data_IF_577411660053
#
_entry.id   IF_577411660053
#
_cell.length_a   1.000
_cell.length_b   1.000
_cell.length_c   1.000
_cell.angle_alpha   90.00
_cell.angle_beta   90.00
_cell.angle_gamma   90.00
#
_symmetry.space_group_name_H-M   'P 1'
#
loop_
_entity.id
_entity.type
_entity.pdbx_description
1 polymer ?
#
# COMPACT_ATOMS: atom_id res chain seq x y z
N UNK A 1 -0.79 34.64 13.72
CA UNK A 1 0.74 34.08 13.16
C UNK A 1 1.48 33.43 13.60
N UNK A 2 1.95 32.99 14.94
CA UNK A 2 2.68 31.96 15.60
C UNK A 2 1.97 30.76 15.52
N UNK A 3 0.63 30.85 15.82
CA UNK A 3 -0.28 29.34 15.69
C UNK A 3 -0.38 28.93 14.34
N UNK A 4 -0.20 29.49 13.28
CA UNK A 4 -0.58 29.01 11.84
C UNK A 4 0.73 28.04 11.88
N UNK A 5 1.45 28.48 12.29
CA UNK A 5 3.03 27.64 11.46
C UNK A 5 3.20 26.51 12.69
N UNK A 6 2.38 26.70 13.82
CA UNK A 6 2.26 24.86 14.25
C UNK A 6 1.15 24.05 14.10
N UNK A 7 0.06 24.44 12.94
CA UNK A 7 -0.79 23.98 12.89
C UNK A 7 -0.68 23.18 11.56
N UNK A 8 0.30 23.34 10.77
CA UNK A 8 0.82 22.57 9.66
C UNK A 8 1.42 21.33 9.76
N UNK A 9 2.25 21.38 11.29
CA UNK A 9 2.40 19.92 12.07
C UNK A 9 1.88 19.11 12.76
N UNK A 10 0.89 19.71 13.07
CA UNK A 10 -0.27 18.89 13.90
C UNK A 10 -1.87 18.88 13.00
N UNK A 11 -2.19 18.93 11.86
CA UNK A 11 -3.04 18.74 10.99
C UNK A 11 -3.67 17.28 10.94
N UNK A 12 -2.94 16.22 11.55
CA UNK A 12 -3.41 14.96 11.53
C UNK A 12 -4.32 14.69 13.27
N UNK A 13 -4.27 15.20 13.89
CA UNK A 13 -5.10 14.94 15.00
C UNK A 13 -6.17 15.83 15.62
N UNK A 14 -7.09 14.79 15.52
CA UNK A 14 -8.60 15.05 15.84
C UNK A 14 -8.87 15.64 17.02
N UNK A 15 -7.79 15.41 17.94
CA UNK A 15 -8.49 16.13 19.36
C UNK A 15 -7.85 17.84 19.66
N UNK A 16 -6.99 17.82 18.74
CA UNK A 16 -7.06 18.93 18.15
C UNK A 16 -7.42 19.59 17.34
N UNK A 17 -8.30 19.70 16.91
CA UNK A 17 -9.44 20.07 16.06
C UNK A 17 -10.54 20.44 16.96
N UNK A 18 -10.79 19.00 18.01
CA UNK A 18 -12.01 19.08 18.74
C UNK A 18 -11.54 20.20 19.99
N UNK A 19 -10.60 20.37 20.27
CA UNK A 19 -10.13 21.05 21.05
C UNK A 19 -9.97 22.51 20.82
N UNK A 20 -9.67 22.87 19.53
CA UNK A 20 -9.71 24.29 18.70
C UNK A 20 -11.08 24.89 18.78
N UNK A 21 -11.90 23.86 17.95
CA UNK A 21 -13.49 23.96 17.97
C UNK A 21 -13.93 24.48 19.53
N UNK A 22 -13.48 23.38 20.37
CA UNK A 22 -14.48 24.00 20.90
C UNK A 22 -13.86 25.15 22.37
N UNK A 23 -13.23 25.93 22.00
CA UNK A 23 -12.21 27.14 22.54
C UNK A 23 -12.43 28.37 21.78
N UNK A 24 -12.72 28.14 20.45
CA UNK A 24 -13.09 29.25 19.74
C UNK A 24 -14.53 29.67 19.56
N UNK A 25 -15.17 28.38 19.97
CA UNK A 25 -16.63 28.52 19.90
C UNK A 25 -17.10 29.29 21.24
N UNK A 26 -16.53 29.05 22.28
CA UNK A 26 -16.64 29.16 23.53
C UNK A 26 -16.20 30.83 23.56
N UNK A 27 -14.96 31.21 23.07
CA UNK A 27 -14.55 32.32 23.14
C UNK A 27 -15.53 33.47 22.18
N UNK A 28 -15.71 32.61 21.01
CA UNK A 28 -16.97 33.24 19.97
C UNK A 28 -18.24 34.09 21.22
N UNK A 29 -18.84 32.67 22.15
CA UNK A 29 -19.71 33.01 22.81
C UNK A 29 -19.63 34.20 23.58
N UNK A 30 -18.38 33.97 24.64
CA UNK A 30 -17.95 34.72 25.85
C UNK A 30 -17.93 36.36 25.47
N UNK A 31 -17.46 36.55 24.24
CA UNK A 31 -17.33 37.53 23.59
C UNK A 31 -18.51 38.52 23.29
N UNK A 32 -19.17 37.88 22.35
CA UNK A 32 -20.43 38.28 22.63
C UNK A 32 -21.87 39.05 23.52
N UNK A 33 -21.31 38.49 25.18
CA UNK A 33 -21.98 38.51 26.67
C UNK A 33 -21.31 39.90 26.71
N UNK A 34 -20.17 40.54 26.08
CA UNK A 34 -19.29 41.47 26.83
C UNK A 34 -20.16 42.63 26.30
N UNK A 35 -20.80 43.67 27.56
CA UNK A 35 -21.31 44.54 27.39
C UNK A 35 -21.06 45.57 27.01
N UNK A 36 -22.18 46.65 26.04
CA UNK A 36 -21.26 47.50 25.23
C UNK A 36 -21.06 48.81 25.67
N UNK A 37 -21.78 49.35 26.74
CA UNK A 37 -21.25 50.49 28.37
C UNK A 37 -21.61 49.83 29.75
N UNK A 38 -20.54 49.81 30.99
CA UNK A 38 -20.99 49.68 32.56
C UNK A 38 -20.48 50.71 32.94
N UNK A 39 -21.85 50.96 33.94
CA UNK A 39 -21.65 52.06 34.96
C UNK A 39 -21.02 51.74 36.07
N UNK A 40 -19.72 51.96 36.48
CA UNK A 40 -18.93 52.16 37.78
C UNK A 40 -19.20 52.96 38.56
N UNK A 41 -20.16 52.86 39.39
CA UNK A 41 -20.65 54.25 40.15
C UNK A 41 -20.20 55.87 39.33
N UNK A 42 -19.37 56.47 39.63
CA UNK A 42 -19.34 57.60 38.71
C UNK A 42 -18.70 57.85 37.39
N UNK A 43 -18.60 56.67 37.09
CA UNK A 43 -17.30 56.83 35.72
C UNK A 43 -18.22 55.01 34.66
N UNK A 44 -18.25 56.06 33.70
CA UNK A 44 -18.95 55.04 32.82
C UNK A 44 -18.08 54.52 31.77
N UNK A 45 -17.63 53.38 31.70
CA UNK A 45 -16.79 52.44 30.75
C UNK A 45 -17.06 51.95 29.81
N UNK A 46 -16.91 52.67 28.56
CA UNK A 46 -17.21 52.42 27.08
C UNK A 46 -16.45 51.36 26.59
N UNK A 47 -16.64 50.01 26.60
CA UNK A 47 -16.34 49.13 25.54
C UNK A 47 -16.71 48.70 24.17
N UNK A 48 -17.35 49.35 23.53
CA UNK A 48 -17.53 49.30 21.92
C UNK A 48 -16.50 49.21 21.40
N UNK A 49 -15.59 49.68 21.47
CA UNK A 49 -14.02 49.59 20.59
C UNK A 49 -13.10 48.67 20.62
N UNK A 50 -13.46 47.80 22.75
CA UNK A 50 -12.43 46.96 22.76
C UNK A 50 -13.12 45.66 21.82
N UNK A 51 -14.91 45.73 21.90
CA UNK A 51 -15.71 44.94 21.85
C UNK A 51 -15.25 44.58 20.26
N UNK A 52 -15.38 45.85 19.71
CA UNK A 52 -15.49 45.60 18.00
C UNK A 52 -13.64 45.21 17.34
N UNK A 53 -13.06 45.17 18.74
CA UNK A 53 -11.61 44.97 18.17
C UNK A 53 -11.39 43.12 18.40
N UNK A 54 -12.13 42.63 19.56
CA UNK A 54 -11.90 41.28 19.82
C UNK A 54 -12.86 40.79 19.51
N UNK A 55 -14.11 40.72 18.98
CA UNK A 55 -14.95 40.46 18.03
C UNK A 55 -14.55 39.43 16.44
N UNK A 56 -13.62 40.44 15.92
CA UNK A 56 -12.70 39.60 14.47
C UNK A 56 -12.00 38.29 15.06
N UNK A 57 -11.22 38.39 15.93
CA UNK A 57 -10.29 37.49 16.38
C UNK A 57 -10.48 36.04 16.49
N UNK A 58 -11.46 36.10 17.31
CA UNK A 58 -11.67 34.45 17.48
C UNK A 58 -12.69 34.10 16.28
N UNK A 59 -13.51 34.95 15.31
CA UNK A 59 -14.21 34.36 14.23
C UNK A 59 -13.52 34.08 12.93
N UNK A 60 -12.18 35.15 12.96
CA UNK A 60 -11.34 34.60 12.31
C UNK A 60 -10.16 33.11 12.08
N UNK A 61 -10.27 32.80 13.14
CA UNK A 61 -9.65 31.45 13.67
C UNK A 61 -10.49 30.05 13.44
N UNK A 62 -11.84 30.55 13.63
CA UNK A 62 -13.07 29.48 13.68
C UNK A 62 -13.19 29.49 11.92
N UNK A 63 -13.07 30.65 11.34
CA UNK A 63 -13.32 30.48 9.68
C UNK A 63 -12.25 29.57 9.28
N UNK A 64 -10.78 29.88 9.44
CA UNK A 64 -9.67 29.09 9.72
C UNK A 64 -10.12 27.49 9.73
N UNK A 65 -10.05 27.28 10.69
CA UNK A 65 -10.67 25.84 11.11
C UNK A 65 -11.68 25.26 10.52
N UNK A 66 -12.72 25.71 9.83
CA UNK A 66 -13.77 25.64 8.90
C UNK A 66 -13.57 25.22 7.60
N UNK A 67 -12.38 25.93 7.11
CA UNK A 67 -11.41 25.84 5.83
C UNK A 67 -10.83 24.58 5.78
N UNK A 68 -9.37 24.39 6.96
CA UNK A 68 -8.65 23.45 6.85
C UNK A 68 -9.79 21.93 6.97
N UNK A 69 -10.56 21.81 8.16
CA UNK A 69 -11.13 20.25 8.73
C UNK A 69 -11.52 19.82 7.73
N UNK A 70 -12.46 20.23 6.86
CA UNK A 70 -12.95 19.28 5.55
C UNK A 70 -11.86 18.66 4.74
N UNK A 71 -11.54 20.16 4.13
CA UNK A 71 -9.90 19.48 3.10
C UNK A 71 -8.90 19.00 3.74
N UNK A 72 -9.03 18.63 5.21
CA UNK A 72 -8.32 17.42 5.55
C UNK A 72 -8.56 16.32 5.53
N UNK A 73 -10.10 16.59 5.93
CA UNK A 73 -11.02 15.00 6.17
C UNK A 73 -10.92 14.59 4.54
N UNK A 74 -11.52 15.41 3.80
CA UNK A 74 -11.40 14.83 2.17
C UNK A 74 -10.30 14.27 1.68
N UNK A 75 -8.93 14.82 2.02
CA UNK A 75 -7.60 14.30 1.71
C UNK A 75 -7.49 13.13 2.10
N UNK A 76 -7.73 12.56 3.84
CA UNK A 76 -7.70 11.37 4.35
C UNK A 76 -9.00 10.62 3.81
N UNK A 77 -9.53 10.66 3.72
CA UNK A 77 -10.97 10.01 2.36
C UNK A 77 -10.22 9.41 1.24
N UNK A 78 -10.02 10.07 0.34
CA UNK A 78 -9.51 9.96 -0.72
C UNK A 78 -7.88 9.17 -0.49
N UNK A 79 -7.24 9.01 0.55
CA UNK A 79 -6.20 8.48 0.40
C UNK A 79 -6.19 6.88 1.02
N UNK A 80 -7.22 7.04 1.81
CA UNK A 80 -8.01 5.42 2.10
C UNK A 80 -8.31 5.19 1.46
N UNK A 81 -9.63 5.49 0.70
CA UNK A 81 -10.23 4.92 -0.50
C UNK A 81 -9.68 4.24 -1.41
N UNK A 82 -8.71 5.48 -1.88
CA UNK A 82 -7.25 5.03 -3.25
C UNK A 82 -6.29 3.83 -2.42
N UNK A 83 -6.38 3.52 -1.48
CA UNK A 83 -5.27 2.38 -0.64
C UNK A 83 -6.13 1.10 -0.89
N UNK A 84 -7.51 1.17 -0.17
CA UNK A 84 -8.54 0.15 -0.18
C UNK A 84 -9.08 -0.33 -1.16
N UNK A 85 -9.22 0.60 -2.28
CA UNK A 85 -9.32 -0.41 -3.92
C UNK A 85 -8.84 -0.88 -4.51
N UNK A 86 -6.90 0.13 -4.23
CA UNK A 86 -5.38 -0.55 -4.98
C UNK A 86 -5.15 -2.28 -4.19
N UNK A 87 -5.73 -2.25 -2.96
CA UNK A 87 -6.02 -3.52 -2.04
C UNK A 87 -6.86 -4.56 -2.63
N UNK A 88 -8.41 -4.11 -2.87
CA UNK A 88 -9.01 -5.03 -3.80
C UNK A 88 -8.69 -5.69 -4.65
N UNK A 89 -8.17 -4.62 -5.89
CA UNK A 89 -7.94 -4.74 -6.79
C UNK A 89 -6.39 -5.96 -7.15
N UNK A 90 -5.12 -5.85 -6.40
CA UNK A 90 -4.55 -6.88 -6.32
C UNK A 90 -5.02 -8.08 -6.03
N UNK A 91 -6.18 -8.38 -5.23
CA UNK A 91 -6.23 -9.83 -4.54
C UNK A 91 -7.42 -10.05 -5.13
N UNK A 92 -7.78 -9.58 -6.49
CA UNK A 92 -8.99 -10.33 -7.46
C UNK A 92 -8.35 -10.48 -8.37
N UNK A 93 -6.71 -9.76 -8.76
CA UNK A 93 -6.35 -9.84 -10.08
C UNK A 93 -6.33 -11.44 -10.50
N UNK A 94 -6.19 -12.07 -11.68
CA UNK A 94 -6.12 -12.92 -12.18
C UNK A 94 -4.62 -13.79 -12.33
N UNK A 95 -4.12 -14.77 -11.67
CA UNK A 95 -3.06 -15.21 -11.38
C UNK A 95 -2.66 -16.14 -13.07
N UNK A 96 -1.07 -15.90 -13.69
CA UNK A 96 -0.82 -16.90 -14.37
C UNK A 96 1.07 -16.96 -14.49
N UNK A 97 1.46 -16.69 -13.97
CA UNK A 97 2.75 -16.87 -13.46
C UNK A 97 3.28 -17.03 -12.30
N UNK A 98 4.28 -17.80 -11.76
CA UNK A 98 5.19 -18.37 -10.49
C UNK A 98 5.49 -17.45 -9.88
N UNK A 99 5.64 -16.04 -10.33
CA UNK A 99 6.16 -14.49 -10.03
C UNK A 99 4.89 -14.59 -9.47
N UNK A 100 3.63 -13.79 -10.15
CA UNK A 100 2.58 -13.34 -9.63
C UNK A 100 2.20 -14.13 -8.83
N UNK A 101 2.24 -15.03 -8.31
CA UNK A 101 1.57 -15.94 -7.33
C UNK A 101 2.76 -15.58 -6.02
N UNK A 102 3.57 -15.24 -6.24
CA UNK A 102 4.20 -15.17 -4.59
C UNK A 102 4.62 -13.78 -4.26
N UNK A 103 4.13 -12.48 -5.54
CA UNK A 103 4.21 -11.20 -5.08
C UNK A 103 2.36 -11.31 -4.78
N UNK A 104 1.64 -12.00 -4.89
CA UNK A 104 0.41 -11.58 -4.47
C UNK A 104 0.34 -12.69 -2.79
N UNK A 105 0.93 -13.64 -2.94
CA UNK A 105 0.58 -14.58 -1.59
C UNK A 105 1.38 -13.45 -0.50
N UNK A 106 2.48 -12.42 -0.69
CA UNK A 106 3.11 -11.90 0.09
C UNK A 106 1.99 -10.43 0.49
N UNK A 107 1.51 -9.72 -0.91
CA UNK A 107 0.76 -9.03 -0.68
C UNK A 107 -0.15 -9.32 0.36
N UNK A 108 -0.78 -10.73 -0.15
CA UNK A 108 -1.91 -10.57 0.93
C UNK A 108 -1.53 -10.75 2.63
N UNK A 109 -0.14 -11.06 2.97
CA UNK A 109 0.55 -11.03 4.18
C UNK A 109 -0.18 -9.73 4.49
N UNK A 110 0.68 -8.80 3.85
CA UNK A 110 0.80 -7.01 3.93
C UNK A 110 -0.38 -6.33 4.48
N UNK A 111 -0.99 -6.69 3.67
CA UNK A 111 -2.83 -6.42 3.81
C UNK A 111 -3.22 -6.81 5.29
N UNK A 112 -3.31 -8.18 5.64
CA UNK A 112 -3.93 -8.53 6.10
C UNK A 112 -3.06 -8.24 7.73
N UNK A 113 -2.14 -7.83 7.57
CA UNK A 113 -1.63 -6.36 8.70
C UNK A 113 -1.88 -5.20 8.80
N UNK A 114 -2.33 -5.02 8.04
CA UNK A 114 -2.85 -3.38 7.74
C UNK A 114 -3.83 -3.12 7.76
N UNK A 115 -5.23 -4.38 7.49
CA UNK A 115 -6.71 -4.15 7.62
C UNK A 115 -6.82 -3.02 8.74
N UNK A 116 -6.51 -3.67 9.98
CA UNK A 116 -6.77 -3.48 11.32
C UNK A 116 -6.69 -1.70 11.91
N UNK A 117 -5.06 -1.28 10.83
CA UNK A 117 -4.85 0.01 11.11
C UNK A 117 -5.68 0.89 10.13
N UNK A 118 -6.04 0.55 8.99
CA UNK A 118 -7.41 0.72 7.69
C UNK A 118 -8.16 1.43 8.96
N UNK A 119 -8.91 0.27 9.26
CA UNK A 119 -10.28 0.48 10.60
C UNK A 119 -9.92 1.59 11.26
N UNK A 120 -8.58 1.76 12.01
CA UNK A 120 -8.75 2.90 13.05
C UNK A 120 -8.20 3.95 12.51
N UNK A 121 -7.73 4.07 11.39
CA UNK A 121 -7.66 5.51 10.05
C UNK A 121 -8.88 5.81 9.96
N UNK A 122 -9.99 4.96 9.47
CA UNK A 122 -11.31 4.96 9.07
C UNK A 122 -12.05 5.79 10.10
N UNK A 123 -11.97 5.24 11.78
CA UNK A 123 -12.63 5.85 12.90
C UNK A 123 -12.53 7.01 13.07
N UNK A 124 -10.74 7.73 12.90
CA UNK A 124 -10.42 8.55 13.33
C UNK A 124 -11.34 9.92 12.15
N UNK A 125 -11.27 9.45 10.85
CA UNK A 125 -11.81 10.22 9.74
C UNK A 125 -13.34 10.53 9.98
N UNK A 126 -14.32 9.40 10.45
CA UNK A 126 -15.21 9.35 11.47
C UNK A 126 -15.47 10.38 12.47
N UNK A 127 -14.49 10.67 13.33
CA UNK A 127 -14.51 10.96 14.21
C UNK A 127 -14.14 12.93 13.81
N UNK A 128 -13.67 13.46 13.09
CA UNK A 128 -13.68 14.08 12.22
C UNK A 128 -14.93 14.88 11.75
N UNK A 129 -15.41 13.97 10.99
CA UNK A 129 -16.91 14.27 10.28
C UNK A 129 -18.32 14.38 11.63
N UNK A 130 -17.81 13.97 12.58
CA UNK A 130 -18.73 13.85 13.83
C UNK A 130 -18.13 15.55 14.49
N UNK A 131 -17.11 15.77 14.50
CA UNK A 131 -16.75 17.28 14.62
C UNK A 131 -17.76 18.29 13.64
N UNK A 132 -18.11 17.75 12.20
CA UNK A 132 -17.77 18.63 11.45
C UNK A 132 -19.84 19.12 11.34
N UNK A 133 -20.55 17.60 12.01
CA UNK A 133 -21.67 18.22 11.99
C UNK A 133 -22.16 18.74 13.58
N UNK A 134 -21.17 18.31 13.78
CA UNK A 134 -21.83 18.96 15.59
C UNK A 134 -21.32 20.70 15.54
N UNK A 135 -20.53 21.18 14.81
CA UNK A 135 -20.43 21.84 15.03
C UNK A 135 -21.15 22.84 13.12
N UNK A 136 -21.92 22.33 12.85
CA UNK A 136 -22.14 23.13 11.45
C UNK A 136 -21.15 22.95 10.16
N UNK A 137 -20.18 22.77 10.48
CA UNK A 137 -18.94 23.12 9.18
C UNK A 137 -19.49 23.15 8.32
N UNK A 138 -19.87 24.38 7.13
CA UNK A 138 -20.35 23.72 6.14
C UNK A 138 -19.44 23.20 4.95
N UNK A 139 -20.07 21.95 4.22
CA UNK A 139 -19.47 21.25 3.86
C UNK A 139 -20.01 21.06 2.43
N UNK A 140 -19.57 20.40 1.57
CA UNK A 140 -19.89 20.57 -0.16
C UNK A 140 -20.77 18.87 -0.21
N UNK A 141 -22.27 18.57 -0.15
CA UNK A 141 -22.54 17.35 -0.59
C UNK A 141 -21.69 16.40 -1.15
N UNK A 142 -21.29 16.75 -2.02
CA UNK A 142 -20.39 15.94 -3.60
C UNK A 142 -19.13 15.25 -2.09
N UNK A 143 -18.50 15.77 -1.20
CA UNK A 143 -17.76 15.47 -0.49
C UNK A 143 -18.04 14.60 0.98
N UNK A 144 -19.31 14.68 1.23
CA UNK A 144 -19.82 13.67 2.21
C UNK A 144 -20.52 12.73 1.39
N UNK A 145 -21.17 12.55 0.06
CA UNK A 145 -21.25 11.69 -0.74
C UNK A 145 -20.04 10.39 -0.73
N UNK A 146 -18.79 10.61 -1.37
CA UNK A 146 -17.38 10.31 -1.36
C UNK A 146 -17.18 9.94 0.04
N UNK A 147 -17.44 10.38 1.13
CA UNK A 147 -17.33 9.96 3.10
C UNK A 147 -17.96 8.57 2.86
N UNK A 148 -19.25 8.47 2.63
CA UNK A 148 -20.53 6.99 3.08
C UNK A 148 -19.81 6.12 2.34
N UNK A 149 -18.63 6.11 1.08
CA UNK A 149 -18.33 4.87 0.37
C UNK A 149 -17.11 4.45 0.80
N UNK A 150 -16.37 5.30 1.84
CA UNK A 150 -15.04 4.85 2.54
C UNK A 150 -15.50 3.64 3.27
N UNK A 151 -16.14 3.36 4.10
CA UNK A 151 -16.86 2.27 5.44
C UNK A 151 -17.12 1.15 4.58
N UNK A 152 -18.06 1.34 3.25
CA UNK A 152 -18.25 0.28 2.32
C UNK A 152 -17.30 -0.30 1.57
N UNK A 153 -16.13 0.77 0.87
CA UNK A 153 -14.85 0.06 0.80
C UNK A 153 -14.02 -0.30 1.39
N UNK A 154 -13.50 -0.30 2.88
CA UNK A 154 -13.11 -1.04 3.72
C UNK A 154 -13.73 -2.19 4.04
N UNK A 155 -14.83 -2.57 4.14
CA UNK A 155 -15.57 -3.81 4.64
C UNK A 155 -15.98 -4.56 3.25
N UNK A 156 -15.74 -4.33 1.84
CA UNK A 156 -15.06 -4.97 0.65
C UNK A 156 -13.58 -5.43 0.58
N UNK A 157 -12.98 -4.64 1.04
CA UNK A 157 -11.47 -5.06 1.42
C UNK A 157 -11.45 -6.00 2.37
N UNK A 158 -11.59 -5.67 3.74
CA UNK A 158 -12.05 -7.14 4.29
C UNK A 158 -12.48 -8.43 4.27
N UNK A 159 -13.33 -8.40 3.25
CA UNK A 159 -13.89 -9.49 2.59
C UNK A 159 -12.98 -10.00 1.82
N UNK A 160 -12.51 -9.39 0.82
CA UNK A 160 -11.60 -10.07 -0.27
C UNK A 160 -10.48 -10.21 0.25
N UNK A 161 -10.32 -9.90 1.32
CA UNK A 161 -8.46 -10.60 2.13
C UNK A 161 -9.52 -11.75 2.85
N UNK A 162 -9.96 -12.05 3.74
CA UNK A 162 -11.55 -13.24 4.20
C UNK A 162 -11.39 -14.24 3.01
N UNK A 163 -11.83 -14.16 1.88
CA UNK A 163 -11.72 -14.73 0.37
C UNK A 163 -10.48 -15.28 -0.12
N UNK A 164 -9.62 -14.66 -0.02
CA UNK A 164 -7.89 -14.63 -0.25
C UNK A 164 -7.55 -15.79 0.46
N UNK A 165 -7.65 -15.43 1.89
CA UNK A 165 -7.30 -16.22 2.91
C UNK A 165 -7.71 -17.95 2.80
N UNK A 166 -8.76 -18.25 2.52
CA UNK A 166 -9.61 -19.31 2.22
C UNK A 166 -9.71 -20.03 1.04
N UNK A 167 -9.00 -19.10 0.28
CA UNK A 167 -8.54 -19.80 -1.34
C UNK A 167 -6.64 -20.16 -0.93
N UNK A 168 -6.81 -19.46 0.03
CA UNK A 168 -4.60 -19.40 0.06
C UNK A 168 -4.31 -20.90 -0.34
N UNK A 169 -4.74 -21.94 -0.12
CA UNK A 169 -4.57 -23.08 0.39
C UNK A 169 -4.28 -24.00 -1.39
N UNK A 170 -5.79 -23.67 -2.27
CA UNK A 170 -5.90 -23.78 -3.68
C UNK A 170 -4.78 -23.14 -4.07
N UNK A 171 -4.64 -21.91 -4.18
CA UNK A 171 -3.20 -20.97 -4.34
C UNK A 171 -2.44 -21.63 -4.71
N UNK A 172 -1.65 -21.85 -3.54
CA UNK A 172 -0.10 -22.09 -3.47
C UNK A 172 -0.57 -24.06 -3.88
N UNK A 173 -1.53 -24.80 -4.05
CA UNK A 173 -1.23 -26.15 -4.98
C UNK A 173 -1.37 -25.69 -6.06
N UNK A 174 -1.64 -24.35 -7.17
CA UNK A 174 -2.15 -24.44 -7.92
C UNK A 174 -0.34 -23.73 -8.68
N UNK A 175 0.44 -22.95 -7.71
CA UNK A 175 1.99 -22.70 -7.69
C UNK A 175 2.43 -23.25 -7.96
N UNK A 176 2.37 -24.39 -7.01
CA UNK A 176 3.12 -25.77 -6.92
C UNK A 176 3.30 -26.82 -8.17
N UNK A 177 1.94 -26.50 -9.07
CA UNK A 177 1.59 -26.87 -10.28
C UNK A 177 2.44 -26.56 -11.37
N UNK A 178 2.77 -25.04 -11.32
CA UNK A 178 3.04 -24.13 -12.20
C UNK A 178 4.70 -23.98 -11.89
N UNK A 179 5.22 -23.77 -11.17
CA UNK A 179 6.29 -24.09 -10.93
C UNK A 179 7.17 -25.50 -11.08
N UNK A 180 6.53 -26.64 -10.88
CA UNK A 180 7.02 -27.69 -11.42
C UNK A 180 6.93 -27.87 -13.16
N UNK A 181 5.80 -27.05 -13.75
CA UNK A 181 5.97 -27.16 -15.15
C UNK A 181 6.79 -26.22 -15.54
N UNK A 182 7.20 -25.38 -14.97
CA UNK A 182 8.32 -24.47 -15.31
C UNK A 182 9.50 -25.01 -14.77
N UNK A 183 9.92 -25.77 -14.29
CA UNK A 183 11.07 -26.70 -13.73
C UNK A 183 11.31 -28.34 -14.63
N UNK A 184 10.07 -28.35 -15.22
CA UNK A 184 10.03 -29.67 -16.21
C UNK A 184 10.43 -28.75 -17.94
N UNK A 185 9.80 -27.29 -18.31
CA UNK A 185 10.41 -26.88 -19.16
C UNK A 185 11.47 -26.86 -19.17
N UNK A 186 12.13 -25.74 -17.98
CA UNK A 186 13.93 -26.16 -18.02
C UNK A 186 14.76 -27.18 -18.36
N UNK A 187 14.31 -28.18 -17.64
CA UNK A 187 15.07 -29.31 -18.09
C UNK A 187 14.46 -29.90 -19.29
N UNK A 188 13.81 -29.90 -19.81
CA UNK A 188 13.87 -29.77 -21.42
C UNK A 188 14.70 -28.74 -22.05
N UNK A 189 14.55 -27.54 -21.99
CA UNK A 189 15.25 -26.65 -22.68
C UNK A 189 17.13 -26.92 -21.99
N UNK A 190 17.37 -27.79 -21.08
CA UNK A 190 18.69 -28.14 -20.88
C UNK A 190 19.04 -29.21 -21.27
N UNK A 191 18.18 -30.20 -21.92
CA UNK A 191 18.48 -31.11 -22.69
C UNK A 191 18.30 -31.22 -24.43
N UNK A 192 17.73 -29.74 -24.16
CA UNK A 192 17.75 -29.86 -25.86
C UNK A 192 18.97 -28.90 -26.42
N UNK A 193 19.13 -28.17 -25.59
CA UNK A 193 20.79 -27.32 -25.32
C UNK A 193 22.01 -28.59 -24.91
N UNK A 194 21.97 -29.55 -24.18
CA UNK A 194 22.54 -30.43 -24.80
C UNK A 194 23.04 -31.36 -25.88
N UNK A 195 21.92 -31.39 -26.50
CA UNK A 195 21.28 -32.19 -27.98
C UNK A 195 22.43 -31.22 -28.92
N UNK A 196 22.00 -30.43 -28.25
CA UNK A 196 22.65 -29.40 -29.69
C UNK A 196 24.39 -29.46 -29.65
N UNK A 197 24.81 -29.38 -28.49
CA UNK A 197 26.14 -29.32 -27.78
C UNK A 197 26.70 -30.86 -28.71
N UNK A 198 25.69 -31.67 -28.35
CA UNK A 198 26.14 -32.99 -28.79
C UNK A 198 25.88 -33.41 -30.47
N UNK A 199 25.85 -32.10 -30.99
CA UNK A 199 24.92 -32.26 -32.47
C UNK A 199 26.85 -32.85 -33.79
N UNK A 200 26.53 -33.91 -34.20
CA UNK A 200 27.27 -34.53 -34.62
C UNK A 200 28.04 -33.45 -35.60
N UNK A 201 27.21 -32.45 -36.39
CA UNK A 201 28.07 -31.49 -37.06
C UNK A 201 29.21 -30.88 -36.07
N UNK A 202 29.25 -30.45 -35.15
CA UNK A 202 30.13 -29.80 -34.01
C UNK A 202 31.30 -30.68 -33.95
N UNK A 203 31.50 -32.35 -33.70
CA UNK A 203 32.46 -33.25 -33.52
C UNK A 203 33.00 -33.97 -34.45
N UNK A 204 32.65 -33.16 -35.83
CA UNK A 204 33.21 -33.91 -37.54
C UNK A 204 34.13 -32.68 -37.75
N UNK A 205 35.63 -33.20 -37.46
CA UNK A 205 37.17 -32.30 -37.79
C UNK A 205 37.44 -31.93 -39.17
N UNK A 206 36.53 -32.68 -39.82
CA UNK A 206 36.68 -32.64 -41.74
C UNK A 206 35.96 -31.37 -42.64
N UNK A 207 35.19 -30.86 -41.81
CA UNK A 207 34.60 -29.60 -42.45
C UNK A 207 34.70 -28.09 -41.89
N UNK A 208 33.72 -27.52 -43.03
CA UNK A 208 33.99 -25.86 -42.98
C UNK A 208 34.12 -24.99 -42.06
N UNK A 209 35.40 -24.01 -41.25
CA UNK A 209 35.52 -23.67 -40.24
C UNK A 209 34.08 -22.58 -39.89
N UNK A 210 33.51 -21.82 -41.08
CA UNK A 210 32.32 -20.45 -41.11
C UNK A 210 31.27 -21.03 -40.52
N UNK A 211 31.01 -22.49 -40.82
CA UNK A 211 29.85 -23.04 -40.39
C UNK A 211 29.87 -22.99 -38.87
N UNK A 212 31.35 -24.14 -38.81
CA UNK A 212 31.35 -24.23 -37.06
C UNK A 212 30.91 -23.06 -36.29
N UNK A 213 31.47 -21.75 -36.87
CA UNK A 213 32.10 -20.83 -35.61
C UNK A 213 30.48 -19.67 -35.66
N UNK A 214 29.36 -20.05 -36.67
CA UNK A 214 28.22 -19.25 -36.25
C UNK A 214 27.36 -20.12 -35.23
N UNK A 215 27.52 -21.49 -35.24
CA UNK A 215 26.44 -22.57 -34.39
C UNK A 215 27.46 -22.52 -33.16
N UNK A 216 28.68 -22.57 -32.98
CA UNK A 216 29.69 -21.95 -31.53
C UNK A 216 28.90 -20.31 -30.81
N UNK A 217 28.75 -19.65 -31.41
CA UNK A 217 28.01 -17.80 -31.26
C UNK A 217 27.03 -18.38 -30.95
N UNK A 218 26.09 -19.22 -31.44
CA UNK A 218 24.57 -19.60 -31.52
C UNK A 218 24.64 -20.18 -29.77
N UNK A 219 25.60 -21.21 -29.64
CA UNK A 219 25.21 -21.84 -28.54
C UNK A 219 26.11 -21.50 -27.02
N UNK A 220 26.87 -20.43 -27.50
CA UNK A 220 27.49 -19.66 -26.16
C UNK A 220 26.33 -18.49 -26.15
N UNK A 221 25.42 -18.28 -26.71
CA UNK A 221 24.21 -17.23 -26.30
C UNK A 221 23.48 -18.21 -25.63
N UNK A 222 22.99 -19.39 -25.50
CA UNK A 222 22.21 -20.11 -25.01
C UNK A 222 22.68 -19.93 -23.48
N UNK A 223 23.92 -20.42 -23.62
CA UNK A 223 24.27 -20.92 -22.40
C UNK A 223 24.73 -19.57 -20.92
N UNK A 224 24.80 -18.07 -21.83
CA UNK A 224 24.99 -17.11 -20.73
C UNK A 224 23.55 -16.60 -20.81
N UNK A 225 22.60 -16.80 -21.29
CA UNK A 225 21.17 -17.37 -20.58
C UNK A 225 20.58 -17.74 -20.17
N UNK A 226 21.07 -19.02 -19.48
CA UNK A 226 20.68 -20.14 -18.72
C UNK A 226 21.51 -20.13 -17.72
N UNK A 227 22.68 -19.46 -17.82
CA UNK A 227 23.51 -19.14 -16.12
C UNK A 227 22.89 -17.73 -15.26
N UNK A 228 22.20 -16.88 -16.40
CA UNK A 228 22.20 -15.51 -15.92
C UNK A 228 20.70 -16.00 -14.79
N UNK A 229 19.71 -16.60 -15.63
CA UNK A 229 18.65 -17.12 -15.32
C UNK A 229 18.70 -18.41 -13.90
N UNK A 230 19.64 -19.07 -14.16
CA UNK A 230 19.90 -20.20 -12.41
C UNK A 230 20.14 -19.48 -11.93
N UNK A 231 21.03 -18.46 -11.95
CA UNK A 231 21.65 -17.77 -11.24
C UNK A 231 20.80 -17.26 -10.22
N UNK A 232 19.86 -16.32 -10.89
CA UNK A 232 18.65 -15.63 -10.36
C UNK A 232 17.99 -16.41 -9.20
N UNK A 233 17.52 -17.49 -9.78
CA UNK A 233 16.68 -18.40 -8.67
C UNK A 233 17.24 -19.19 -8.42
N UNK A 234 18.73 -19.98 -7.77
CA UNK A 234 19.89 -20.71 -6.67
C UNK A 234 19.52 -19.37 -5.78
N UNK A 235 20.01 -17.66 -6.02
CA UNK A 235 20.05 -17.06 -5.27
C UNK A 235 18.99 -16.83 -4.16
N UNK A 236 17.96 -16.79 -5.21
CA UNK A 236 15.99 -16.51 -4.31
C UNK A 236 15.90 -17.45 -3.63
N UNK A 237 16.12 -18.81 -3.83
CA UNK A 237 15.66 -20.29 -2.94
C UNK A 237 17.18 -20.06 -1.59
N UNK A 238 18.33 -20.22 -2.09
CA UNK A 238 19.34 -20.25 -0.85
C UNK A 238 18.98 -19.05 -0.14
N UNK A 239 18.48 -18.12 -0.18
CA UNK A 239 18.65 -17.04 0.58
C UNK A 239 17.13 -16.59 1.77
N UNK A 240 16.29 -17.83 1.38
CA UNK A 240 15.29 -17.78 2.33
C UNK A 240 15.46 -18.50 3.43
N UNK A 241 14.90 -17.62 4.94
CA UNK A 241 14.99 -18.23 6.34
C UNK A 241 14.16 -19.93 6.31
N UNK A 242 15.29 -20.71 6.48
CA UNK A 242 14.64 -22.19 6.27
C UNK A 242 15.23 -23.11 5.86
N UNK A 243 15.38 -22.45 4.96
CA UNK A 243 16.71 -23.72 3.78
C UNK A 243 18.30 -23.61 3.84
N UNK A 244 18.24 -25.08 5.22
CA UNK A 244 19.89 -25.68 4.78
C UNK A 244 20.18 -26.30 3.58
N UNK A 245 20.59 -25.53 2.49
CA UNK A 245 20.99 -25.92 1.89
C UNK A 245 22.40 -25.62 0.91
N UNK A 246 23.73 -25.73 0.70
CA UNK A 246 24.73 -25.52 0.73
C UNK A 246 24.76 -25.05 -1.42
N UNK A 247 24.04 -25.56 -1.82
CA UNK A 247 23.41 -25.47 -3.16
C UNK A 247 22.22 -25.75 -3.88
N UNK A 248 21.39 -24.94 -4.75
CA UNK A 248 20.24 -25.70 -5.21
C UNK A 248 19.76 -27.15 -5.64
N UNK A 249 21.11 -27.96 -6.03
CA UNK A 249 20.43 -29.27 -6.49
C UNK A 249 20.64 -30.10 -5.19
N UNK A 250 21.62 -29.39 -4.20
CA UNK A 250 21.41 -30.27 -2.67
C UNK A 250 20.23 -30.17 -2.26
N UNK A 251 19.70 -28.89 -2.53
CA UNK A 251 17.77 -28.35 -1.79
C UNK A 251 16.75 -29.59 -2.47
N UNK A 252 17.29 -29.16 -3.94
CA UNK A 252 16.36 -30.34 -4.94
C UNK A 252 16.53 -32.21 -4.71
N UNK A 253 17.64 -32.23 -3.74
CA UNK A 253 17.90 -33.43 -3.62
C UNK A 253 17.44 -33.96 -2.08
N UNK A 254 17.35 -33.09 -1.66
CA UNK A 254 16.58 -33.38 0.20
C UNK A 254 14.73 -33.29 -0.34
N UNK A 255 14.43 -32.52 -0.90
CA UNK A 255 12.42 -32.44 -1.46
C UNK A 255 12.43 -33.70 -2.38
N UNK A 256 13.21 -34.17 -3.46
CA UNK A 256 13.03 -35.15 -4.35
C UNK A 256 14.11 -36.11 -4.52
N UNK A 257 14.38 -37.14 -3.46
CA UNK A 257 15.16 -38.42 -3.34
C UNK A 257 15.68 -38.64 -4.57
N UNK A 258 14.48 -39.25 -5.16
CA UNK A 258 14.24 -39.72 -6.42
C UNK A 258 14.74 -39.30 -7.48
N UNK A 259 14.97 -37.86 -7.76
CA UNK A 259 15.02 -37.33 -9.25
C UNK A 259 16.71 -37.09 -9.73
N UNK A 260 17.69 -37.26 -8.53
CA UNK A 260 18.84 -36.89 -8.26
C UNK A 260 19.80 -38.25 -8.81
N UNK A 261 19.19 -39.58 -8.89
CA UNK A 261 19.85 -40.78 -9.08
C UNK A 261 20.13 -40.82 -10.46
N UNK A 262 19.91 -40.26 -11.51
CA UNK A 262 20.07 -40.19 -12.54
C UNK A 262 21.22 -39.45 -13.20
N UNK A 263 22.41 -38.99 -12.82
CA UNK A 263 23.45 -38.26 -13.23
C UNK A 263 24.34 -39.04 -13.01
#
# INVERSE_FOLDING_TARGET
LKDLEGFERMVQDVEFFREKLAIYTRQSIITKLIPIARSLGLINVDSSIFKGTVIPSPLICLDCVYEVLPTVARQEVDRLTKETQDGEYTLTLTLTTTLDYVNHLTFLRQIQLRIESLERESDAVRSMYDLIDAFKVPVPPEDLAIYQTLHPAIERTATAIDKAIAERDAKVDTFFSCLNKDIGDLINEVKETKQSVENPLLLDNTRDRAELIVELDRLERIDLTLQISGNQLEDQILSRPGIRASSFLEWLGKLYPNVVKVC
#
